data_IF_565471893621
#
_entry.id   IF_565471893621
#
_cell.length_a   1.000
_cell.length_b   1.000
_cell.length_c   1.000
_cell.angle_alpha   90.00
_cell.angle_beta   90.00
_cell.angle_gamma   90.00
#
_symmetry.space_group_name_H-M   'P 1'
#
loop_
_entity.id
_entity.type
_entity.pdbx_description
1 polymer ?
#
# COMPACT_ATOMS: atom_id res chain seq x y z
N UNK A 1 -59.92 21.89 11.41
CA UNK A 1 -59.39 21.24 12.45
C UNK A 1 -58.86 19.79 11.82
N UNK A 2 -57.41 19.62 11.56
CA UNK A 2 -56.61 18.37 11.57
C UNK A 2 -57.50 17.07 10.34
N UNK A 3 -56.39 17.32 9.13
CA UNK A 3 -56.38 16.05 8.61
C UNK A 3 -55.05 15.63 9.18
N UNK A 4 -55.72 13.89 9.87
CA UNK A 4 -54.09 13.09 9.83
C UNK A 4 -53.18 12.55 8.87
N UNK A 5 -52.24 12.44 9.48
CA UNK A 5 -51.33 11.94 8.63
C UNK A 5 -51.16 10.26 8.24
N UNK A 6 -50.76 10.10 6.85
CA UNK A 6 -49.86 8.96 6.70
C UNK A 6 -49.29 8.72 5.42
N UNK A 7 -47.80 9.08 5.65
CA UNK A 7 -47.23 8.59 4.97
C UNK A 7 -46.51 7.02 5.05
N UNK A 8 -46.61 6.57 4.07
CA UNK A 8 -46.08 4.83 4.55
C UNK A 8 -45.55 4.83 2.62
N UNK A 9 -44.06 4.91 2.67
CA UNK A 9 -43.11 4.47 3.21
C UNK A 9 -42.79 3.28 2.49
N UNK A 10 -42.19 2.87 1.12
CA UNK A 10 -42.23 2.09 0.59
C UNK A 10 -40.14 2.44 0.30
N UNK A 11 -40.04 1.06 1.46
CA UNK A 11 -38.65 0.31 1.29
C UNK A 11 -37.73 0.34 0.19
N UNK A 12 -36.89 1.18 0.12
CA UNK A 12 -35.81 1.00 -1.02
C UNK A 12 -34.89 -0.11 -0.54
N UNK A 13 -35.47 -1.38 -1.48
CA UNK A 13 -34.43 -2.44 -0.80
C UNK A 13 -33.29 -2.01 -1.81
N UNK A 14 -32.38 -1.71 -0.91
CA UNK A 14 -30.73 -1.91 -1.03
C UNK A 14 -30.08 -3.13 -0.78
N UNK A 15 -30.70 -3.54 -2.18
CA UNK A 15 -29.69 -4.63 -2.94
C UNK A 15 -28.51 -4.20 -3.14
N UNK A 16 -27.35 -4.83 -2.08
CA UNK A 16 -26.93 -4.81 -1.73
C UNK A 16 -25.79 -5.04 -3.30
N UNK A 17 -25.42 -4.38 -4.44
CA UNK A 17 -24.95 -4.40 -5.53
C UNK A 17 -23.94 -5.55 -5.36
N UNK A 18 -23.66 -6.23 -5.93
CA UNK A 18 -22.24 -7.21 -5.97
C UNK A 18 -20.64 -6.66 -6.04
N UNK A 19 -20.36 -5.93 -5.30
CA UNK A 19 -19.28 -5.04 -5.47
C UNK A 19 -18.60 -4.79 -6.81
N UNK A 20 -18.86 -3.74 -7.45
CA UNK A 20 -18.13 -3.36 -8.55
C UNK A 20 -16.26 -3.94 -8.81
N UNK A 21 -16.14 -4.03 -9.54
CA UNK A 21 -14.75 -4.38 -9.96
C UNK A 21 -13.57 -3.43 -9.27
N UNK A 22 -14.14 -2.15 -9.44
CA UNK A 22 -13.44 -0.90 -8.76
C UNK A 22 -13.98 -0.91 -6.82
N UNK A 23 -14.67 -1.25 -6.64
CA UNK A 23 -14.77 -1.27 -5.14
C UNK A 23 -14.24 -2.40 -4.53
N UNK A 24 -13.80 -3.35 -5.45
CA UNK A 24 -13.35 -4.86 -5.05
C UNK A 24 -11.52 -3.87 -5.11
N UNK A 25 -11.30 -3.42 -5.88
CA UNK A 25 -9.55 -3.18 -5.62
C UNK A 25 -9.81 -1.65 -4.72
N UNK A 26 -11.06 -1.13 -4.41
CA UNK A 26 -10.68 0.25 -3.23
C UNK A 26 -10.33 -0.66 -1.96
N UNK A 27 -11.06 -1.71 -1.60
CA UNK A 27 -11.23 -2.20 -0.56
C UNK A 27 -9.95 -3.29 -0.67
N UNK A 28 -9.41 -3.77 -1.81
CA UNK A 28 -8.22 -5.11 -1.11
C UNK A 28 -7.42 -3.56 -1.22
N UNK A 29 -7.26 -2.48 -2.20
CA UNK A 29 -5.84 -1.28 -1.44
C UNK A 29 -5.93 -1.04 -0.07
N UNK A 30 -7.36 -0.79 0.36
CA UNK A 30 -7.45 -0.42 1.96
C UNK A 30 -7.00 -1.81 2.74
N UNK A 31 -7.62 -2.62 2.60
CA UNK A 31 -7.22 -3.58 3.09
C UNK A 31 -5.15 -3.56 3.64
N UNK A 32 -4.56 -4.05 2.16
CA UNK A 32 -3.49 -3.81 1.99
C UNK A 32 -2.80 -2.47 2.56
N UNK A 33 -3.35 -1.40 2.80
CA UNK A 33 -2.51 -0.28 3.34
C UNK A 33 -2.63 -0.48 5.01
N UNK A 34 -3.82 -0.80 5.55
CA UNK A 34 -3.64 -1.51 6.94
C UNK A 34 -2.95 -2.77 7.08
N UNK A 35 -2.67 -3.71 6.92
CA UNK A 35 -2.01 -4.52 6.85
C UNK A 35 -0.34 -4.34 6.63
N UNK A 36 -0.13 -3.31 5.83
CA UNK A 36 1.15 -2.90 5.59
C UNK A 36 1.40 -1.83 6.77
N UNK A 37 0.57 -1.24 7.25
CA UNK A 37 1.15 -0.57 8.26
C UNK A 37 0.98 -1.39 9.56
N UNK A 38 -0.04 -1.84 9.89
CA UNK A 38 0.24 -2.85 10.82
C UNK A 38 1.56 -3.69 11.21
N UNK A 39 2.28 -4.22 9.87
CA UNK A 39 3.44 -4.96 10.46
C UNK A 39 4.40 -3.95 10.09
N UNK A 40 4.48 -2.42 9.69
CA UNK A 40 5.16 -1.48 10.14
C UNK A 40 5.63 -1.16 11.37
N UNK A 41 4.55 -0.59 11.72
CA UNK A 41 3.88 -0.60 12.93
C UNK A 41 4.72 -1.51 14.09
N UNK A 42 4.26 -2.66 13.98
CA UNK A 42 5.22 -4.28 14.81
C UNK A 42 6.50 -4.24 14.61
N UNK A 43 7.18 -3.97 13.59
CA UNK A 43 8.58 -3.94 12.98
C UNK A 43 9.26 -2.79 14.27
N UNK A 44 8.60 -1.80 13.94
CA UNK A 44 9.29 -0.36 14.35
C UNK A 44 8.84 -0.38 15.81
N UNK A 45 8.24 -0.66 16.27
CA UNK A 45 7.30 -0.79 17.58
C UNK A 45 6.01 0.79 17.52
N UNK A 46 6.23 1.49 16.51
CA UNK A 46 5.82 2.93 16.70
C UNK A 46 4.65 2.78 15.68
N UNK A 47 3.13 3.02 16.58
CA UNK A 47 1.77 3.46 16.21
C UNK A 47 1.96 4.41 15.76
N UNK A 48 2.50 5.39 15.06
CA UNK A 48 2.90 6.65 14.09
C UNK A 48 3.57 6.32 13.09
N UNK A 49 3.85 5.14 12.79
CA UNK A 49 4.61 4.61 11.33
C UNK A 49 3.81 4.66 10.30
N UNK A 50 4.41 5.52 9.50
CA UNK A 50 3.55 5.73 8.20
C UNK A 50 4.61 5.33 6.79
N UNK A 51 3.58 4.44 6.33
CA UNK A 51 4.34 4.02 4.74
C UNK A 51 4.40 4.95 3.99
N UNK A 52 5.36 5.05 3.30
CA UNK A 52 5.83 5.66 1.93
C UNK A 52 6.32 5.53 0.72
N UNK A 53 5.49 5.10 -0.87
CA UNK A 53 5.74 4.08 -1.51
C UNK A 53 6.70 4.98 -2.20
N UNK A 54 6.65 6.01 -2.86
CA UNK A 54 7.46 6.86 -3.46
C UNK A 54 9.51 6.39 -3.04
N UNK A 55 10.16 6.01 -4.50
CA UNK A 55 11.74 5.51 -3.78
C UNK A 55 12.18 6.48 -2.92
N UNK A 56 12.40 7.87 -2.87
CA UNK A 56 13.06 8.85 -2.22
C UNK A 56 12.35 8.85 -0.78
N UNK A 57 10.87 9.15 -0.78
CA UNK A 57 10.51 9.12 0.28
C UNK A 57 10.13 7.62 1.21
N UNK A 58 10.33 6.96 0.96
CA UNK A 58 10.68 5.69 1.51
C UNK A 58 12.21 5.18 1.98
N UNK A 59 13.01 5.69 1.01
CA UNK A 59 14.42 5.60 1.63
C UNK A 59 14.52 6.78 2.76
N UNK A 60 13.85 7.72 2.83
CA UNK A 60 14.57 8.94 4.02
C UNK A 60 13.31 8.92 4.49
N UNK A 61 12.31 8.38 4.81
CA UNK A 61 11.68 8.56 6.15
C UNK A 61 10.71 7.06 6.32
N UNK A 62 11.26 6.07 5.34
CA UNK A 62 11.30 4.52 6.05
C UNK A 62 12.33 3.83 6.45
N UNK A 63 13.17 3.73 5.29
CA UNK A 63 14.69 3.12 5.49
C UNK A 63 15.19 3.79 6.53
N UNK A 64 15.50 5.30 6.33
CA UNK A 64 16.67 6.08 7.15
C UNK A 64 15.98 6.20 8.64
N UNK A 65 14.92 6.58 8.76
CA UNK A 65 14.00 7.03 10.24
C UNK A 65 13.93 5.82 11.14
N UNK A 66 13.71 4.37 10.52
CA UNK A 66 13.34 3.35 11.39
C UNK A 66 14.98 2.17 11.00
N UNK A 67 15.16 2.08 10.04
CA UNK A 67 16.17 1.27 9.58
C UNK A 67 15.27 0.12 9.58
N UNK A 68 14.33 -0.02 8.72
CA UNK A 68 13.40 -1.49 7.95
C UNK A 68 13.39 -1.43 6.59
N UNK A 69 13.53 -2.54 6.15
CA UNK A 69 13.36 -2.90 4.47
C UNK A 69 12.29 -3.95 4.20
N UNK A 70 11.50 -3.72 2.80
CA UNK A 70 11.11 -4.75 2.96
C UNK A 70 11.60 -5.70 1.92
N UNK A 71 11.36 -6.87 2.80
CA UNK A 71 11.77 -7.87 1.70
C UNK A 71 10.99 -8.84 0.83
N UNK A 72 11.67 -9.65 -0.02
CA UNK A 72 10.27 -10.55 -0.92
C UNK A 72 9.74 -9.88 -1.81
N UNK A 73 9.64 -8.26 -2.17
CA UNK A 73 8.91 -7.74 -2.95
C UNK A 73 8.92 -8.14 -4.39
N UNK A 74 8.07 -8.80 -5.58
CA UNK A 74 8.04 -9.18 -6.70
C UNK A 74 8.25 -8.28 -7.33
N UNK A 75 9.26 -7.23 -7.60
CA UNK A 75 9.94 -6.21 -8.49
C UNK A 75 9.36 -6.49 -9.86
N UNK A 76 9.29 -8.02 -10.13
CA UNK A 76 9.21 -8.45 -11.44
C UNK A 76 7.77 -8.44 -12.15
N UNK A 77 6.66 -8.47 -11.14
CA UNK A 77 5.32 -8.65 -11.75
C UNK A 77 4.69 -7.42 -11.15
N UNK A 78 4.99 -6.43 -9.75
CA UNK A 78 5.01 -5.11 -9.20
C UNK A 78 5.71 -4.19 -8.76
N UNK A 79 5.74 -3.77 -10.01
CA UNK A 79 7.10 -2.46 -9.65
C UNK A 79 6.30 -1.77 -8.00
N UNK A 80 7.66 -1.11 -7.30
CA UNK A 80 7.59 -0.44 -5.94
C UNK A 80 7.04 1.02 -6.54
N UNK A 81 5.73 1.02 -6.54
CA UNK A 81 4.69 2.14 -6.74
C UNK A 81 3.96 2.16 -5.61
N UNK A 82 3.34 3.64 -5.49
CA UNK A 82 1.99 3.55 -4.79
C UNK A 82 1.00 2.35 -5.15
N UNK A 83 0.15 1.99 -4.35
CA UNK A 83 -0.91 1.06 -4.43
C UNK A 83 -2.35 1.46 -5.13
N UNK A 84 -2.51 2.76 -5.45
CA UNK A 84 -3.20 3.11 -6.64
C UNK A 84 -3.02 3.68 -7.51
N UNK A 85 -1.56 3.48 -7.91
CA UNK A 85 -1.27 2.91 -9.34
C UNK A 85 -0.85 1.90 -9.91
N UNK A 86 -0.98 1.00 -8.80
CA UNK A 86 -1.35 -0.59 -9.58
C UNK A 86 -2.60 -0.99 -10.47
N UNK A 87 -2.34 -1.34 -11.57
CA UNK A 87 -4.11 -0.84 -12.49
C UNK A 87 -4.59 -1.98 -12.24
N UNK A 88 -3.85 -3.49 -11.80
CA UNK A 88 -4.99 -4.77 -11.29
C UNK A 88 -5.13 -5.38 -10.46
N UNK A 89 -6.17 -5.91 -10.29
CA UNK A 89 -6.57 -6.17 -8.98
C UNK A 89 -5.91 -7.32 -8.77
N UNK A 90 -5.48 -8.57 -9.54
CA UNK A 90 -4.78 -9.61 -9.06
C UNK A 90 -3.21 -9.26 -8.83
N UNK A 91 -2.66 -8.08 -9.65
CA UNK A 91 -1.55 -7.83 -9.17
C UNK A 91 -1.55 -7.51 -7.43
N UNK A 92 -2.80 -6.70 -6.68
CA UNK A 92 -2.80 -6.32 -5.41
C UNK A 92 -2.99 -7.49 -4.75
N UNK A 93 -4.18 -8.54 -4.96
CA UNK A 93 -3.89 -9.78 -4.42
C UNK A 93 -2.85 -10.49 -4.02
N UNK A 94 -1.95 -10.69 -5.37
CA UNK A 94 -0.74 -11.12 -5.18
C UNK A 94 0.18 -10.28 -3.83
N UNK A 95 0.41 -9.05 -4.35
CA UNK A 95 0.78 -7.99 -2.82
C UNK A 95 0.15 -8.55 -1.63
N UNK A 96 -1.24 -8.71 -1.46
CA UNK A 96 -2.08 -9.01 -0.26
C UNK A 96 -1.17 -10.15 0.33
N UNK A 97 -1.86 -11.19 -0.98
CA UNK A 97 -1.20 -12.97 -0.40
C UNK A 97 0.28 -12.90 0.40
N UNK A 98 1.20 -12.19 -0.63
CA UNK A 98 2.44 -11.75 -0.08
C UNK A 98 3.02 -11.45 1.37
N UNK A 99 2.13 -10.32 1.82
CA UNK A 99 2.22 -9.91 3.08
C UNK A 99 1.64 -10.84 4.41
N UNK A 100 0.33 -11.98 4.13
CA UNK A 100 -0.43 -12.73 4.59
C UNK A 100 0.50 -13.95 5.15
N UNK A 101 0.87 -14.76 3.80
CA UNK A 101 1.85 -15.77 3.34
C UNK A 101 3.16 -15.11 4.27
N UNK A 102 3.62 -13.98 4.07
CA UNK A 102 5.40 -13.87 4.78
C UNK A 102 6.01 -13.55 3.78
N UNK A 103 5.88 -13.85 2.53
CA UNK A 103 7.20 -14.16 1.47
C UNK A 103 7.19 -12.14 1.54
N UNK A 104 6.42 -11.47 1.81
CA UNK A 104 6.87 -10.12 1.58
C UNK A 104 6.69 -9.51 3.35
N UNK A 105 7.84 -9.45 3.53
CA UNK A 105 7.54 -8.99 5.34
C UNK A 105 8.82 -7.28 5.50
N UNK A 106 8.72 -6.87 6.47
CA UNK A 106 9.63 -5.97 6.82
C UNK A 106 10.53 -6.41 8.08
N UNK A 107 11.68 -6.15 7.39
CA UNK A 107 13.08 -6.65 8.67
C UNK A 107 13.51 -5.49 8.54
N UNK A 108 14.25 -5.50 9.92
CA UNK A 108 15.29 -4.23 10.20
C UNK A 108 16.59 -4.36 9.73
N UNK A 109 16.78 -3.65 9.28
CA UNK A 109 18.31 -3.51 8.49
C UNK A 109 19.72 -3.08 9.88
N UNK A 110 20.46 -3.62 9.25
CA UNK A 110 21.54 -2.74 10.05
C UNK A 110 22.33 -1.65 9.63
N UNK A 111 23.05 -0.69 10.28
CA UNK A 111 23.84 -0.05 9.21
C UNK A 111 24.65 -0.25 8.68
N UNK A 112 25.44 -1.19 8.09
CA UNK A 112 26.01 -1.59 7.12
C UNK A 112 24.59 -2.13 5.62
N UNK A 113 23.79 -2.82 5.85
CA UNK A 113 22.89 -2.77 4.97
C UNK A 113 22.18 -1.36 4.38
N UNK A 114 22.29 -0.94 5.35
CA UNK A 114 21.44 0.67 5.38
C UNK A 114 22.80 1.64 4.63
N UNK A 115 24.19 1.64 4.47
CA UNK A 115 24.96 2.23 3.80
C UNK A 115 24.61 1.25 2.32
N UNK A 116 24.88 0.32 2.23
CA UNK A 116 24.77 -0.64 1.00
C UNK A 116 23.40 -0.22 -0.12
N UNK A 117 22.42 -0.07 0.96
CA UNK A 117 21.12 0.48 0.61
C UNK A 117 21.54 2.15 -0.37
N UNK A 118 21.93 2.89 0.50
CA UNK A 118 22.13 4.29 0.31
C UNK A 118 22.76 4.26 -0.83
N UNK A 119 24.04 3.97 -1.42
CA UNK A 119 24.60 3.53 -2.19
C UNK A 119 23.82 2.94 -3.55
N UNK A 120 23.65 1.81 -3.58
CA UNK A 120 22.64 1.76 -4.05
C UNK A 120 21.34 0.96 -3.95
N UNK A 121 20.01 1.50 -4.01
CA UNK A 121 18.84 1.51 -3.46
C UNK A 121 17.88 0.30 -5.27
N UNK A 122 19.02 -0.30 -6.30
CA UNK A 122 18.09 -0.43 -7.08
C UNK A 122 17.96 -2.06 -6.87
N UNK A 123 18.78 -2.86 -6.55
CA UNK A 123 18.73 -4.64 -5.60
C UNK A 123 17.34 -4.14 -4.90
N UNK A 124 16.55 -3.66 -4.32
CA UNK A 124 15.60 -3.39 -3.67
C UNK A 124 14.86 -2.79 -3.50
N UNK A 125 14.29 -1.86 -4.73
CA UNK A 125 13.61 -0.76 -4.84
C UNK A 125 13.27 -0.95 -6.18
N UNK A 126 13.68 -1.90 -7.23
CA UNK A 126 14.18 -2.12 -9.23
C UNK A 126 14.50 -0.68 -9.30
N UNK A 127 14.92 -0.66 -10.57
CA UNK A 127 15.16 0.82 -11.25
C UNK A 127 14.25 1.92 -11.01
N UNK A 128 14.60 3.30 -11.25
CA UNK A 128 13.34 4.32 -11.24
C UNK A 128 12.54 4.56 -12.11
N UNK A 129 11.66 3.05 -12.48
CA UNK A 129 10.59 3.81 -13.90
C UNK A 129 9.59 4.51 -13.53
N UNK A 130 9.94 5.57 -12.64
CA UNK A 130 9.11 7.06 -12.41
C UNK A 130 9.70 7.61 -13.59
N UNK A 131 8.61 7.75 -14.39
CA UNK A 131 9.26 8.58 -16.23
C UNK A 131 9.25 10.12 -15.06
N UNK A 132 10.44 10.50 -15.12
CA UNK A 132 11.13 12.19 -14.86
C UNK A 132 9.26 12.81 -15.67
N UNK A 133 8.73 13.71 -15.02
CA UNK A 133 8.17 14.96 -15.19
C UNK A 133 9.12 16.19 -15.11
N UNK A 134 10.34 15.55 -14.69
CA UNK A 134 11.01 17.34 -15.04
C UNK A 134 11.85 17.19 -16.16
N UNK A 135 11.22 17.29 -17.65
CA UNK A 135 12.26 17.76 -18.40
C UNK A 135 10.86 18.85 -19.19
N UNK A 136 10.90 19.79 -18.72
CA UNK A 136 10.50 21.15 -19.13
C UNK A 136 11.61 21.94 -18.33
N UNK A 137 12.31 22.68 -19.54
CA UNK A 137 13.12 24.00 -19.83
C UNK A 137 12.78 24.56 -20.71
#
# INVERSE_FOLDING_TARGET
MATDASGSGFGRFRLNPRPSYSERMTSTRAELRALVRVKLCEITGKHDAQMRWSRNAYMRDVVARYKVRIEGWPLNEVPFKNLSDVPNLPKLELLLAGFRDGSICFRAITEDEYNAMVADPTPWIGADTSPNEDAEA
#
